data_IF_629355838117
#
_entry.id   IF_629355838117
#
_cell.length_a   1.000
_cell.length_b   1.000
_cell.length_c   1.000
_cell.angle_alpha   90.00
_cell.angle_beta   90.00
_cell.angle_gamma   90.00
#
_symmetry.space_group_name_H-M   'P 1'
#
loop_
_entity.id
_entity.type
_entity.pdbx_description
1 polymer ?
#
# COMPACT_ATOMS: atom_id res chain seq x y z
N UNK A 1 21.98 -12.04 -0.84
CA UNK A 1 21.17 -11.84 -0.25
C UNK A 1 20.39 -13.38 -0.15
N UNK A 2 19.67 -12.52 -0.85
CA UNK A 2 18.95 -13.81 -1.80
C UNK A 2 19.68 -15.10 -1.91
N UNK A 3 20.70 -14.86 -2.97
CA UNK A 3 21.15 -16.21 -3.46
C UNK A 3 22.24 -16.98 -1.99
N UNK A 4 22.63 -16.23 -1.41
CA UNK A 4 23.30 -16.69 -0.01
C UNK A 4 21.81 -17.94 0.61
N UNK A 5 20.76 -17.31 0.70
CA UNK A 5 19.98 -18.09 1.27
C UNK A 5 19.25 -19.45 0.82
N UNK A 6 19.64 -19.32 -0.87
CA UNK A 6 19.48 -20.20 -1.69
C UNK A 6 20.80 -21.12 -2.03
N UNK A 7 21.88 -20.95 -1.58
CA UNK A 7 23.22 -21.82 -1.26
C UNK A 7 22.93 -22.29 -0.20
N UNK A 8 22.21 -22.11 1.16
CA UNK A 8 21.84 -22.54 2.61
C UNK A 8 20.20 -23.18 2.69
N UNK A 9 19.56 -23.94 2.33
CA UNK A 9 18.57 -24.63 2.36
C UNK A 9 18.00 -24.18 4.05
N UNK A 10 19.06 -24.75 4.91
CA UNK A 10 18.01 -24.64 6.13
C UNK A 10 18.22 -22.71 6.90
N UNK A 11 19.13 -22.13 6.19
CA UNK A 11 19.28 -20.82 6.67
C UNK A 11 17.80 -20.41 5.90
N UNK A 12 17.68 -20.66 4.61
CA UNK A 12 15.99 -20.00 3.73
C UNK A 12 14.88 -20.81 4.42
N UNK A 13 14.91 -21.54 4.82
CA UNK A 13 13.69 -22.53 5.88
C UNK A 13 13.72 -22.00 7.06
N UNK A 14 14.89 -21.69 7.67
CA UNK A 14 14.55 -20.57 9.39
C UNK A 14 13.78 -19.39 8.99
N UNK A 15 14.70 -18.39 7.89
CA UNK A 15 13.57 -17.18 7.35
C UNK A 15 12.64 -17.10 7.48
N UNK A 16 12.08 -18.44 5.96
CA UNK A 16 10.77 -18.59 6.20
C UNK A 16 9.83 -18.85 7.36
N UNK A 17 10.16 -19.69 8.09
CA UNK A 17 9.77 -19.75 9.12
C UNK A 17 9.39 -18.47 10.14
N UNK A 18 10.63 -17.48 10.49
CA UNK A 18 10.31 -16.63 11.13
C UNK A 18 9.36 -15.43 10.65
N UNK A 19 9.65 -15.01 9.43
CA UNK A 19 9.04 -14.48 8.75
C UNK A 19 7.24 -14.63 8.85
N UNK A 20 7.07 -16.06 8.53
CA UNK A 20 5.63 -16.67 8.74
C UNK A 20 5.21 -16.25 10.06
N UNK A 21 6.14 -16.49 11.20
CA UNK A 21 5.47 -16.19 12.47
C UNK A 21 4.73 -15.18 13.09
N UNK A 22 5.62 -13.83 12.10
CA UNK A 22 5.67 -12.20 12.28
C UNK A 22 4.48 -11.72 11.84
N UNK A 23 3.66 -12.60 10.87
CA UNK A 23 2.70 -11.84 10.10
C UNK A 23 2.85 -10.50 9.57
N UNK A 24 4.40 -10.40 8.94
CA UNK A 24 4.37 -9.13 8.16
C UNK A 24 4.99 -9.57 6.89
N UNK A 25 4.94 -10.68 6.67
CA UNK A 25 5.25 -11.33 5.49
C UNK A 25 4.41 -12.05 4.36
N UNK A 26 4.30 -12.23 3.37
CA UNK A 26 3.39 -13.31 2.62
C UNK A 26 4.98 -14.02 1.40
N UNK A 27 5.05 -15.29 1.77
CA UNK A 27 5.86 -15.90 0.48
C UNK A 27 4.81 -17.01 -0.12
N UNK A 28 4.92 -17.53 -1.34
CA UNK A 28 4.21 -18.19 -2.31
C UNK A 28 5.43 -19.01 -3.03
N UNK A 29 5.32 -20.15 -2.97
CA UNK A 29 6.05 -20.77 -3.51
C UNK A 29 6.01 -21.01 -5.40
N UNK A 30 6.83 -20.53 -6.02
CA UNK A 30 5.89 -20.98 -7.66
C UNK A 30 6.65 -22.16 -8.18
N UNK A 31 5.14 -22.69 -8.80
CA UNK A 31 5.33 -23.74 -8.99
C UNK A 31 5.01 -24.34 -10.33
N UNK A 32 5.77 -25.17 -11.57
CA UNK A 32 5.19 -25.32 -13.09
C UNK A 32 3.57 -25.72 -12.87
N UNK A 33 3.05 -25.90 -14.01
CA UNK A 33 1.38 -26.65 -14.13
C UNK A 33 1.95 -28.00 -13.55
N UNK A 34 2.49 -28.53 -13.78
CA UNK A 34 2.64 -30.42 -13.01
C UNK A 34 3.39 -30.24 -11.56
N UNK A 35 3.05 -29.00 -11.21
CA UNK A 35 3.52 -29.14 -9.69
C UNK A 35 4.75 -29.08 -8.93
N UNK A 36 6.04 -28.72 -10.05
CA UNK A 36 7.40 -28.84 -9.66
C UNK A 36 7.79 -27.34 -9.19
N UNK A 37 8.36 -27.62 -7.65
CA UNK A 37 8.49 -26.09 -7.18
C UNK A 37 9.91 -25.84 -8.34
N UNK A 38 9.68 -24.54 -8.39
CA UNK A 38 10.94 -23.93 -9.22
C UNK A 38 11.14 -22.01 -8.65
N UNK A 39 10.68 -21.91 -7.41
CA UNK A 39 11.17 -20.36 -6.76
C UNK A 39 10.06 -20.03 -5.82
N UNK A 40 10.18 -19.12 -5.73
CA UNK A 40 9.75 -17.99 -4.76
C UNK A 40 8.99 -16.42 -5.29
N UNK A 41 8.08 -16.16 -4.77
CA UNK A 41 7.71 -15.23 -4.87
C UNK A 41 6.77 -14.13 -3.49
N UNK A 42 7.56 -13.44 -2.92
CA UNK A 42 6.73 -12.63 -1.49
C UNK A 42 7.25 -11.40 -1.30
N UNK A 43 7.28 -11.35 -0.11
CA UNK A 43 7.80 -9.80 0.82
C UNK A 43 7.22 -9.87 2.07
N UNK A 44 7.40 -8.53 2.36
CA UNK A 44 6.88 -7.89 3.56
C UNK A 44 6.40 -6.51 3.39
N UNK A 45 5.64 -6.56 4.60
CA UNK A 45 4.74 -4.91 4.80
C UNK A 45 5.69 -4.13 5.39
N UNK A 46 5.69 -2.51 4.68
CA UNK A 46 6.63 -1.76 4.88
C UNK A 46 5.81 -0.73 5.42
N UNK A 47 5.74 -0.17 6.41
CA UNK A 47 5.27 1.75 6.67
C UNK A 47 5.80 2.10 7.18
N UNK A 48 6.07 3.16 6.28
CA UNK A 48 6.85 4.65 6.22
C UNK A 48 6.24 5.38 7.64
N UNK A 49 6.82 6.32 7.64
CA UNK A 49 6.84 7.68 8.51
C UNK A 49 5.81 8.29 8.22
N UNK A 50 5.38 8.47 6.92
CA UNK A 50 3.75 9.43 6.50
C UNK A 50 2.31 8.05 7.33
N UNK A 51 2.82 6.91 7.56
CA UNK A 51 1.67 6.68 7.51
C UNK A 51 1.27 5.49 6.52
N UNK A 52 1.93 5.81 5.04
CA UNK A 52 1.82 4.65 3.79
C UNK A 52 2.15 3.78 4.27
N UNK A 53 1.40 2.65 3.67
CA UNK A 53 1.66 1.41 3.36
C UNK A 53 2.49 0.58 2.22
N UNK A 54 3.43 0.42 2.50
CA UNK A 54 4.30 -0.61 1.18
C UNK A 54 4.59 -1.87 0.95
N UNK A 55 4.94 -2.25 0.50
CA UNK A 55 5.00 -3.84 -0.04
C UNK A 55 7.23 -3.72 -0.45
N UNK A 56 7.64 -4.26 0.28
CA UNK A 56 9.20 -4.80 0.11
C UNK A 56 8.82 -6.23 -0.46
N UNK A 57 8.85 -6.11 -1.96
CA UNK A 57 9.34 -7.60 -2.96
C UNK A 57 9.88 -7.95 -3.06
N UNK A 58 10.17 -9.04 -3.13
CA UNK A 58 11.28 -10.17 -2.94
C UNK A 58 10.75 -11.65 -4.13
N UNK A 59 11.66 -11.91 -5.14
CA UNK A 59 11.39 -13.34 -5.22
C UNK A 59 12.56 -14.12 -6.00
N UNK A 60 12.85 -15.37 -6.17
CA UNK A 60 14.01 -15.91 -6.25
C UNK A 60 13.25 -17.20 -7.62
N UNK A 61 14.16 -17.14 -8.57
CA UNK A 61 14.10 -18.48 -9.25
C UNK A 61 14.96 -19.78 -9.48
N UNK A 62 14.75 -20.69 -9.58
CA UNK A 62 16.00 -21.99 -9.18
C UNK A 62 16.89 -21.33 -10.74
N UNK A 63 18.11 -22.06 -10.63
CA UNK A 63 18.93 -21.37 -11.58
C UNK A 63 18.37 -22.07 -12.75
N UNK A 64 18.48 -23.81 -12.83
CA UNK A 64 17.62 -24.32 -14.03
C UNK A 64 16.70 -24.25 -14.91
N UNK A 65 15.36 -22.86 -14.31
CA UNK A 65 14.41 -22.46 -14.76
C UNK A 65 14.46 -21.05 -14.73
N UNK A 66 15.75 -20.69 -14.81
CA UNK A 66 15.29 -19.26 -14.74
C UNK A 66 15.65 -18.63 -16.57
N UNK A 67 15.75 -17.08 -17.14
CA UNK A 67 15.28 -17.39 -18.15
C UNK A 67 14.49 -17.35 -18.99
N UNK A 68 13.46 -17.79 -18.89
CA UNK A 68 12.04 -18.78 -19.34
C UNK A 68 10.94 -17.51 -18.60
N UNK A 69 11.13 -16.59 -18.13
CA UNK A 69 9.94 -15.57 -17.86
C UNK A 69 9.31 -15.54 -16.36
N UNK A 70 9.59 -16.83 -15.52
CA UNK A 70 9.45 -17.45 -14.49
C UNK A 70 9.22 -15.89 -13.46
N UNK A 71 10.38 -15.22 -13.36
CA UNK A 71 10.21 -14.49 -12.33
C UNK A 71 9.39 -13.37 -12.83
N UNK A 72 9.21 -12.73 -13.73
CA UNK A 72 8.26 -11.58 -14.59
C UNK A 72 6.83 -12.32 -13.88
N UNK A 73 6.38 -13.30 -14.38
CA UNK A 73 5.18 -13.76 -14.63
C UNK A 73 4.84 -13.88 -13.36
N UNK A 74 5.58 -14.30 -11.69
CA UNK A 74 5.44 -14.22 -10.74
C UNK A 74 5.16 -13.42 -10.26
N UNK A 75 6.41 -12.27 -10.19
CA UNK A 75 6.25 -11.32 -9.69
C UNK A 75 4.88 -10.64 -10.47
N UNK A 76 4.73 -10.68 -11.35
CA UNK A 76 3.33 -9.36 -11.65
C UNK A 76 2.00 -10.17 -11.21
N UNK A 77 1.98 -11.48 -10.81
CA UNK A 77 1.18 -12.35 -10.31
C UNK A 77 1.09 -12.02 -8.80
N UNK A 78 1.60 -11.76 -8.34
CA UNK A 78 2.24 -10.95 -6.90
C UNK A 78 1.53 -10.07 -6.47
N UNK A 79 2.25 -8.72 -7.46
CA UNK A 79 1.75 -7.54 -7.20
C UNK A 79 0.15 -7.74 -7.66
N UNK A 80 -0.40 -8.14 -8.64
CA UNK A 80 -1.81 -7.77 -8.72
C UNK A 80 -2.81 -8.95 -7.14
N UNK A 81 -1.83 -9.77 -6.74
CA UNK A 81 -2.66 -10.39 -5.93
C UNK A 81 -2.14 -8.74 -4.54
N UNK A 82 -1.31 -8.43 -3.92
CA UNK A 82 -1.42 -7.74 -2.84
C UNK A 82 -2.20 -6.42 -3.66
N UNK A 83 -2.55 -5.96 -4.37
CA UNK A 83 -3.90 -4.74 -4.63
C UNK A 83 -5.06 -5.21 -4.27
N UNK A 84 -5.64 -6.17 -3.67
CA UNK A 84 -6.68 -6.63 -2.51
C UNK A 84 -6.44 -5.61 -1.29
N UNK A 85 -5.31 -5.42 -0.56
CA UNK A 85 -5.19 -4.77 0.40
C UNK A 85 -4.32 -3.61 0.01
N UNK A 86 -4.47 -2.29 0.84
CA UNK A 86 -4.55 -0.93 1.31
C UNK A 86 -3.04 -0.61 0.92
N UNK A 87 -2.68 -1.15 0.31
CA UNK A 87 -1.05 -1.01 -0.28
C UNK A 87 -0.70 -0.06 -1.07
N UNK A 88 -0.08 0.94 -1.12
CA UNK A 88 -0.09 2.11 -1.76
C UNK A 88 0.78 1.99 -3.02
N UNK A 89 2.24 1.13 -2.54
CA UNK A 89 3.16 0.93 -3.97
C UNK A 89 4.04 -0.33 -3.21
N UNK A 90 4.16 -1.29 -4.39
CA UNK A 90 5.41 -2.37 -4.47
C UNK A 90 6.32 -1.80 -4.45
N UNK A 91 7.54 -2.21 -3.95
CA UNK A 91 9.06 -1.90 -4.23
C UNK A 91 10.15 -3.16 -4.29
N UNK A 92 10.94 -2.92 -5.13
CA UNK A 92 11.92 -3.67 -5.01
C UNK A 92 13.54 -3.00 -4.93
N UNK A 93 14.28 -3.53 -4.07
CA UNK A 93 15.76 -3.00 -4.04
C UNK A 93 16.64 -4.09 -4.56
N UNK A 94 17.39 -3.48 -5.80
CA UNK A 94 18.07 -4.48 -6.80
C UNK A 94 19.59 -3.47 -6.35
N UNK A 95 20.41 -4.81 -6.52
CA UNK A 95 22.05 -4.38 -6.83
C UNK A 95 22.44 -3.48 -8.19
N UNK A 96 23.11 -3.17 -8.42
CA UNK A 96 23.57 -2.64 -9.22
C UNK A 96 24.09 -3.41 -9.81
N UNK A 97 24.79 -4.73 -10.16
CA UNK A 97 25.14 -5.47 -10.98
C UNK A 97 24.28 -6.42 -11.29
N UNK A 98 23.29 -6.64 -10.51
CA UNK A 98 21.99 -7.32 -10.61
C UNK A 98 21.32 -7.23 -12.17
N UNK A 99 21.89 -6.71 -13.53
CA UNK A 99 21.09 -6.98 -14.85
C UNK A 99 19.48 -7.60 -15.00
N UNK A 100 19.97 -8.73 -14.38
CA UNK A 100 18.56 -9.61 -14.58
C UNK A 100 17.64 -9.66 -13.72
N UNK A 101 17.42 -8.60 -12.70
CA UNK A 101 16.57 -7.89 -11.95
C UNK A 101 15.97 -6.92 -12.21
N UNK A 102 16.90 -6.07 -12.63
CA UNK A 102 16.54 -5.03 -13.00
C UNK A 102 15.65 -4.96 -14.09
N UNK A 103 15.98 -5.80 -15.27
CA UNK A 103 14.78 -6.33 -16.32
C UNK A 103 13.87 -6.80 -16.19
N UNK A 104 13.90 -7.81 -14.84
CA UNK A 104 12.23 -8.23 -14.88
C UNK A 104 11.66 -7.16 -13.47
N UNK A 105 11.92 -6.27 -12.64
CA UNK A 105 11.40 -5.06 -12.60
C UNK A 105 10.80 -4.24 -13.26
N UNK A 106 11.44 -3.78 -14.43
CA UNK A 106 11.36 -3.33 -16.00
C UNK A 106 9.84 -3.91 -16.40
N UNK A 107 10.31 -4.92 -16.87
CA UNK A 107 8.94 -5.67 -17.62
C UNK A 107 8.06 -6.27 -16.90
N UNK A 108 7.85 -6.12 -15.60
CA UNK A 108 7.01 -6.03 -14.26
C UNK A 108 6.34 -5.26 -13.98
N UNK A 109 7.01 -3.86 -14.86
CA UNK A 109 5.72 -2.40 -15.05
C UNK A 109 6.63 -1.55 -13.70
N UNK A 110 7.36 -1.53 -12.67
CA UNK A 110 8.20 -1.02 -11.88
C UNK A 110 9.01 -0.42 -12.68
N UNK A 111 9.27 1.11 -12.08
CA UNK A 111 10.01 2.03 -12.41
C UNK A 111 11.27 2.62 -11.33
N UNK A 112 11.96 2.87 -11.88
CA UNK A 112 13.30 3.14 -11.35
C UNK A 112 12.94 4.34 -10.91
N UNK A 113 13.05 4.69 -9.69
CA UNK A 113 12.69 6.12 -8.46
C UNK A 113 14.11 6.60 -8.38
N UNK A 114 15.02 5.97 -7.69
CA UNK A 114 16.45 6.50 -6.75
C UNK A 114 17.05 5.50 -6.56
N UNK A 115 18.65 5.77 -6.26
CA UNK A 115 19.69 5.01 -5.59
C UNK A 115 19.15 5.22 -3.93
N UNK A 116 19.27 4.01 -3.17
CA UNK A 116 19.08 3.88 -1.97
C UNK A 116 20.60 3.34 -1.23
N UNK A 117 20.93 3.65 -0.23
CA UNK A 117 22.36 3.37 0.46
C UNK A 117 22.00 2.19 1.64
N UNK A 118 22.52 1.16 1.70
CA UNK A 118 22.20 -0.21 2.24
C UNK A 118 23.76 -0.34 2.44
N UNK A 119 23.26 -0.51 4.18
CA UNK A 119 24.19 -0.85 5.01
C UNK A 119 24.27 -2.84 5.39
N UNK A 120 24.96 -3.29 4.77
CA UNK A 120 25.22 -4.48 5.38
C UNK A 120 26.35 -4.51 6.82
N UNK A 121 25.90 -5.08 7.93
CA UNK A 121 26.22 -5.43 9.25
C UNK A 121 27.01 -6.55 9.28
N UNK A 122 26.73 -7.11 8.71
CA UNK A 122 27.37 -8.93 8.39
C UNK A 122 28.95 -8.55 7.91
N UNK A 123 29.02 -7.88 6.92
CA UNK A 123 30.53 -7.88 5.96
C UNK A 123 30.81 -6.57 6.02
N UNK A 124 30.20 -5.34 7.11
CA UNK A 124 30.25 -4.29 7.09
C UNK A 124 30.55 -3.35 5.84
N UNK A 125 29.83 -3.91 5.00
CA UNK A 125 29.92 -3.08 3.91
C UNK A 125 28.80 -2.31 3.52
N UNK A 126 29.22 -1.12 2.54
CA UNK A 126 27.72 -0.37 2.71
C UNK A 126 27.78 -0.06 0.73
N UNK A 127 26.50 -0.53 -0.02
CA UNK A 127 26.43 -1.07 -1.16
C UNK A 127 25.16 -0.20 -1.38
N UNK A 128 25.28 -0.16 -3.03
CA UNK A 128 24.17 1.05 -3.36
C UNK A 128 22.64 0.24 -4.13
N UNK A 129 21.72 0.39 -3.52
CA UNK A 129 20.91 -0.25 -4.65
C UNK A 129 20.13 0.31 -4.95
N UNK A 130 19.12 0.25 -6.01
CA UNK A 130 18.06 0.76 -7.07
C UNK A 130 16.80 0.24 -6.97
N UNK A 131 15.89 1.27 -6.36
CA UNK A 131 15.12 1.34 -6.00
C UNK A 131 14.23 1.36 -7.35
N UNK A 132 13.28 0.39 -7.37
CA UNK A 132 12.26 0.29 -8.57
C UNK A 132 11.09 0.31 -7.80
N UNK A 133 10.16 1.35 -8.20
CA UNK A 133 8.70 1.34 -7.47
C UNK A 133 7.49 0.84 -8.46
N UNK A 134 6.34 0.51 -7.76
CA UNK A 134 5.14 0.49 -8.65
C UNK A 134 3.94 1.05 -8.15
N UNK A 135 3.30 1.43 -8.27
CA UNK A 135 2.17 2.68 -7.71
C UNK A 135 0.54 1.36 -8.22
N UNK A 136 0.21 1.19 -6.75
CA UNK A 136 -0.91 0.22 -6.60
C UNK A 136 -1.97 0.84 -6.67
N UNK A 137 -1.74 2.16 -5.58
CA UNK A 137 -3.43 2.70 -5.36
C UNK A 137 -2.64 3.96 -4.96
N UNK A 138 -3.54 5.58 -5.40
CA UNK A 138 -3.30 6.42 -5.19
C UNK A 138 -2.82 6.67 -3.47
N UNK A 139 -2.15 7.22 -3.06
CA UNK A 139 -2.28 7.78 -1.74
C UNK A 139 -4.10 8.44 -0.91
N UNK A 140 -4.22 9.32 -2.02
CA UNK A 140 -5.26 9.73 -1.55
C UNK A 140 -6.72 8.54 -1.40
N UNK A 141 -6.48 7.61 -2.20
CA UNK A 141 -7.57 6.00 -1.87
C UNK A 141 -7.27 5.33 -0.86
N UNK A 142 -5.75 5.35 -0.50
CA UNK A 142 -5.88 4.74 0.94
C UNK A 142 -6.11 5.19 1.87
N UNK A 143 -5.35 6.62 2.34
CA UNK A 143 -5.84 7.00 3.34
C UNK A 143 -7.54 7.47 3.38
N UNK A 144 -8.40 7.49 2.47
CA UNK A 144 -9.68 7.22 1.85
C UNK A 144 -10.20 5.90 2.80
N UNK A 145 -9.61 4.94 2.36
CA UNK A 145 -10.48 3.85 2.71
C UNK A 145 -10.07 3.54 4.56
N UNK A 146 -9.28 4.26 4.94
CA UNK A 146 -8.30 3.86 5.87
C UNK A 146 -9.15 4.97 6.84
N UNK A 147 -9.58 5.94 6.38
CA UNK A 147 -10.85 6.78 6.76
C UNK A 147 -12.12 5.93 7.04
N UNK A 148 -12.64 5.09 6.10
CA UNK A 148 -13.73 4.41 6.12
C UNK A 148 -13.66 3.51 7.07
N UNK A 149 -12.14 2.81 7.40
CA UNK A 149 -12.01 1.78 8.43
C UNK A 149 -12.48 2.09 9.74
N UNK A 150 -12.07 3.17 9.93
CA UNK A 150 -11.76 4.01 11.12
C UNK A 150 -13.18 4.41 11.82
N UNK A 151 -14.02 4.70 10.53
CA UNK A 151 -15.05 5.15 11.06
C UNK A 151 -16.30 3.97 11.27
N UNK A 152 -15.87 2.95 10.78
CA UNK A 152 -16.98 2.15 11.28
C UNK A 152 -16.99 1.47 12.30
N UNK A 153 -15.51 1.16 12.97
CA UNK A 153 -14.65 0.44 14.44
C UNK A 153 -15.08 2.20 14.99
N UNK A 154 -15.76 2.91 14.63
CA UNK A 154 -16.56 3.91 15.22
C UNK A 154 -15.18 5.06 15.81
N UNK A 155 -13.80 4.90 15.83
CA UNK A 155 -13.12 5.65 15.75
C UNK A 155 -12.74 6.69 15.17
N UNK A 156 -14.19 7.50 15.14
CA UNK A 156 -14.13 8.84 14.88
C UNK A 156 -13.36 10.02 14.15
N UNK A 157 -12.33 9.86 15.78
CA UNK A 157 -11.15 11.17 15.62
C UNK A 157 -10.06 10.39 14.37
N UNK A 158 -9.74 9.46 14.58
CA UNK A 158 -8.78 8.57 13.83
C UNK A 158 -9.13 8.58 11.80
N UNK A 159 -11.05 8.48 12.09
CA UNK A 159 -11.30 8.57 10.59
C UNK A 159 -11.15 10.11 9.86
N UNK A 160 -11.26 10.78 10.77
CA UNK A 160 -10.69 12.69 10.36
C UNK A 160 -9.70 12.73 9.82
N UNK A 161 -8.69 12.26 10.76
CA UNK A 161 -7.44 12.37 10.49
C UNK A 161 -7.28 12.00 9.63
N UNK A 162 -7.64 10.58 8.74
CA UNK A 162 -7.23 9.67 7.54
C UNK A 162 -8.06 10.57 6.33
N UNK A 163 -8.85 11.09 6.22
CA UNK A 163 -9.92 11.56 5.54
C UNK A 163 -9.40 13.32 5.18
N UNK A 164 -8.37 13.84 6.52
CA UNK A 164 -8.00 15.09 6.01
C UNK A 164 -6.81 14.66 5.45
N UNK A 165 -6.00 13.60 5.29
CA UNK A 165 -4.82 13.55 4.79
C UNK A 165 -4.79 12.95 3.86
N UNK A 166 -6.47 12.67 3.21
CA UNK A 166 -6.46 12.35 1.69
C UNK A 166 -6.94 13.54 1.38
N UNK A 167 -7.42 14.79 1.69
CA UNK A 167 -7.35 15.45 1.15
C UNK A 167 -6.69 16.73 0.58
N UNK A 168 -5.40 16.46 1.04
CA UNK A 168 -3.76 16.38 1.24
C UNK A 168 -3.17 16.30 -0.16
N UNK A 169 -3.49 14.66 -0.28
CA UNK A 169 -2.75 14.74 -1.91
C UNK A 169 -3.07 15.19 -2.86
N UNK A 170 -2.23 14.76 -4.06
CA UNK A 170 -2.45 15.51 -5.05
C UNK A 170 -4.25 14.61 -6.20
N UNK A 171 -4.86 15.08 -6.34
CA UNK A 171 -6.16 14.50 -7.21
C UNK A 171 -5.40 13.86 -8.49
N UNK A 172 -5.41 13.02 -8.60
CA UNK A 172 -5.22 11.96 -9.84
C UNK A 172 -6.39 11.72 -10.56
N UNK A 173 -6.55 12.68 -11.68
CA UNK A 173 -7.76 12.02 -12.48
C UNK A 173 -8.35 10.68 -12.73
N UNK A 174 -9.55 10.23 -12.39
CA UNK A 174 -9.40 8.71 -12.13
C UNK A 174 -9.97 8.08 -11.19
N UNK A 175 -9.34 9.00 -9.34
CA UNK A 175 -9.67 8.96 -8.08
C UNK A 175 -10.99 8.91 -8.12
N UNK A 176 -11.73 7.35 -8.03
CA UNK A 176 -13.19 7.71 -7.53
C UNK A 176 -13.35 8.44 -6.07
N UNK A 177 -12.58 9.10 -5.63
CA UNK A 177 -12.29 9.36 -3.81
C UNK A 177 -12.15 10.91 -4.20
N UNK A 178 -13.16 11.95 -4.41
CA UNK A 178 -13.29 12.94 -5.04
C UNK A 178 -13.34 14.18 -3.87
N UNK A 179 -12.74 15.37 -3.56
CA UNK A 179 -12.75 16.27 -2.31
C UNK A 179 -13.85 16.56 -1.68
N UNK A 180 -15.27 16.05 -2.90
CA UNK A 180 -16.40 16.22 -2.26
C UNK A 180 -16.54 14.98 -1.26
N UNK A 181 -16.47 13.94 -1.28
CA UNK A 181 -16.51 12.51 -0.53
C UNK A 181 -15.75 12.19 0.26
N UNK A 182 -14.69 13.29 0.22
CA UNK A 182 -13.58 13.14 1.56
C UNK A 182 -14.17 14.09 2.19
N UNK A 183 -15.08 15.33 2.59
CA UNK A 183 -15.53 16.21 3.21
C UNK A 183 -17.08 15.77 3.47
N UNK A 184 -17.56 14.51 2.80
CA UNK A 184 -18.72 14.76 3.25
C UNK A 184 -18.47 13.26 4.43
N UNK A 185 -17.54 12.46 3.88
CA UNK A 185 -16.86 11.54 5.46
C UNK A 185 -16.60 11.79 6.56
N UNK A 186 -15.86 12.95 6.13
CA UNK A 186 -14.91 13.65 7.40
C UNK A 186 -15.92 14.57 8.62
N UNK A 187 -17.15 15.26 7.61
CA UNK A 187 -18.30 15.49 8.17
C UNK A 187 -18.49 14.73 9.00
N UNK A 188 -19.73 13.61 8.45
CA UNK A 188 -20.56 12.60 9.32
C UNK A 188 -19.71 11.99 10.55
N UNK A 189 -17.95 12.03 10.19
CA UNK A 189 -17.03 11.19 11.58
C UNK A 189 -17.16 12.56 12.47
N UNK A 190 -16.81 14.12 11.80
CA UNK A 190 -17.05 14.87 13.10
C UNK A 190 -18.18 15.02 13.65
N UNK A 191 -19.35 15.00 13.18
CA UNK A 191 -20.95 15.15 13.76
C UNK A 191 -21.09 13.67 14.84
N UNK A 192 -20.44 12.87 14.73
CA UNK A 192 -20.70 11.57 15.10
C UNK A 192 -19.48 11.18 16.75
N UNK A 193 -18.92 12.53 16.67
CA UNK A 193 -17.91 12.31 17.68
C UNK A 193 -18.26 13.95 18.62
N UNK A 194 -19.51 14.29 17.76
CA UNK A 194 -19.71 16.20 18.50
C UNK A 194 -19.24 17.28 18.37
N UNK A 195 -17.98 17.42 17.34
CA UNK A 195 -17.78 18.43 16.25
C UNK A 195 -18.32 18.78 15.62
N UNK A 196 -19.45 19.66 15.95
CA UNK A 196 -20.60 19.95 15.29
C UNK A 196 -20.32 20.85 14.17
N UNK A 197 -19.44 22.04 14.75
CA UNK A 197 -19.24 23.42 14.00
C UNK A 197 -18.61 22.79 12.97
N UNK A 198 -17.32 21.79 13.06
CA UNK A 198 -16.38 21.21 11.97
C UNK A 198 -17.07 20.29 10.93
N UNK A 199 -18.43 19.49 11.33
CA UNK A 199 -19.52 18.48 10.42
C UNK A 199 -20.32 19.46 9.75
N UNK A 200 -20.56 20.77 10.05
CA UNK A 200 -21.16 21.56 9.21
C UNK A 200 -20.74 22.39 8.38
N UNK A 201 -19.75 23.06 8.47
CA UNK A 201 -18.33 23.19 7.46
C UNK A 201 -18.08 22.09 6.75
N UNK A 202 -17.86 20.96 6.88
CA UNK A 202 -17.19 19.83 5.76
C UNK A 202 -18.45 19.51 5.17
N UNK A 203 -19.53 19.43 5.56
CA UNK A 203 -20.72 18.76 4.86
C UNK A 203 -21.51 19.73 3.72
N UNK A 204 -21.39 21.03 4.14
CA UNK A 204 -21.13 22.34 3.32
C UNK A 204 -20.83 22.41 2.11
N UNK A 205 -19.45 21.79 2.44
CA UNK A 205 -18.09 21.92 1.38
C UNK A 205 -18.40 21.16 0.44
N UNK A 206 -18.50 19.88 1.15
CA UNK A 206 -19.39 18.68 -0.18
C UNK A 206 -20.32 18.94 -0.67
N UNK A 207 -21.29 19.63 -0.18
CA UNK A 207 -22.53 19.90 -1.53
C UNK A 207 -22.19 21.20 -2.19
N UNK A 208 -20.95 22.09 -1.84
CA UNK A 208 -20.31 23.20 -2.85
C UNK A 208 -19.94 22.50 -4.28
N UNK A 209 -18.88 21.36 -3.17
CA UNK A 209 -18.01 20.51 -4.27
C UNK A 209 -19.21 19.77 -5.44
N UNK A 210 -20.64 19.75 -5.13
CA UNK A 210 -21.69 19.09 -6.32
C UNK A 210 -21.56 17.85 -5.60
N UNK A 211 -21.54 17.19 -4.13
CA UNK A 211 -22.24 15.98 -3.54
C UNK A 211 -23.33 16.43 -2.62
N UNK A 212 -24.58 16.18 -3.44
CA UNK A 212 -25.92 16.37 -2.15
C UNK A 212 -26.52 15.09 -2.30
N UNK A 213 -26.72 14.29 -1.43
CA UNK A 213 -27.71 12.75 -0.90
C UNK A 213 -28.21 13.40 0.11
N UNK A 214 -28.97 12.14 0.54
CA UNK A 214 -30.68 12.13 1.69
C UNK A 214 -29.29 11.94 2.71
N UNK A 215 -28.00 11.60 3.22
CA UNK A 215 -28.04 11.53 4.13
C UNK A 215 -27.11 13.23 4.88
N UNK A 216 -26.48 13.52 3.62
CA UNK A 216 -25.96 14.78 4.03
C UNK A 216 -27.31 15.57 4.18
N UNK A 217 -27.83 15.89 3.15
CA UNK A 217 -29.29 16.58 3.58
C UNK A 217 -29.49 16.50 5.48
N UNK A 218 -29.89 15.27 5.46
CA UNK A 218 -30.53 15.23 6.80
C UNK A 218 -29.67 15.07 7.95
N UNK A 219 -28.30 14.96 7.99
CA UNK A 219 -27.88 15.37 9.11
C UNK A 219 -27.42 16.74 9.04
N UNK A 220 -27.13 18.07 8.06
CA UNK A 220 -27.22 19.38 7.96
C UNK A 220 -28.18 20.14 8.77
N UNK A 221 -29.84 19.25 8.15
CA UNK A 221 -31.12 19.91 9.08
C UNK A 221 -31.00 19.36 10.32
N UNK A 222 -30.63 17.96 10.69
CA UNK A 222 -30.38 17.90 12.06
C UNK A 222 -29.21 18.81 13.25
N UNK A 223 -28.22 19.51 12.19
CA UNK A 223 -27.32 20.13 12.90
C UNK A 223 -27.85 21.60 13.20
N UNK A 224 -28.63 22.05 12.16
CA UNK A 224 -29.37 23.25 12.18
C UNK A 224 -30.18 22.97 13.31
N UNK A 225 -31.17 22.58 13.69
CA UNK A 225 -32.78 21.70 14.29
C UNK A 225 -31.91 22.16 15.95
N UNK A 226 -30.83 20.98 16.03
CA UNK A 226 -30.62 20.20 17.24
C UNK A 226 -29.20 21.23 17.63
N UNK A 227 -28.69 21.65 17.30
CA UNK A 227 -27.50 22.38 17.62
C UNK A 227 -27.46 24.00 17.16
N UNK A 228 -28.15 24.41 16.47
CA UNK A 228 -28.36 26.34 16.10
C UNK A 228 -27.06 26.39 15.33
N UNK A 229 -26.77 25.81 14.19
CA UNK A 229 -25.56 25.88 13.32
C UNK A 229 -26.52 26.36 12.12
N UNK A 230 -25.81 27.66 11.90
CA UNK A 230 -26.38 27.76 10.16
C UNK A 230 -25.59 28.17 9.24
#
# INVERSE_FOLDING_TARGET
MLEDYMSNIDLFTAYMVDSIKNERSIEYIVRLINGTPIGLVGGELYREQTGVISWNTAYAILPSYQRNGYATEALVSFTEYIKQYNIVKAFLDISDDNEASKKVAQNAGYKYNKDTAHFDPKHMELSVLFHWELMLHSNRDVFFSMGCQAYEVKDYQVAEKYFLQALEQEYNQGSPNTDALCYSNMGMACSSYGNYQKAFECLMKAKKLGLSNTSIERELRWLRNNVGIY
#
